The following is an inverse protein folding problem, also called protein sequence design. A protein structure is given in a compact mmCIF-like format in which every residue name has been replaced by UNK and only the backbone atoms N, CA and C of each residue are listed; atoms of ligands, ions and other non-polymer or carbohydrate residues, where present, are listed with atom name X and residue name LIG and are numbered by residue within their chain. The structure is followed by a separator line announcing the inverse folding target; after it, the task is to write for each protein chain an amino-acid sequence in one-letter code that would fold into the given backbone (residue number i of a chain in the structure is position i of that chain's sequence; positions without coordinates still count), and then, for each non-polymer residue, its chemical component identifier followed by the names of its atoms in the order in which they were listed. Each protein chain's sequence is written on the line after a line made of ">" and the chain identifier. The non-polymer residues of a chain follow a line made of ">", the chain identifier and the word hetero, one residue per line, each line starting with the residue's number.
data_IF_407970086041
#
_entry.id   IF_407970086041
#
_cell.length_a   1.000
_cell.length_b   1.000
_cell.length_c   1.000
_cell.angle_alpha   90.00
_cell.angle_beta   90.00
_cell.angle_gamma   90.00
#
_symmetry.space_group_name_H-M   'P 1'
#
loop_
_entity.id
_entity.type
_entity.pdbx_description
1 polymer ?
#
# COMPACT_ATOMS: atom_id res chain seq x y z
N UNK A 1 -17.22 -11.85 -6.01
CA UNK A 1 -16.57 -10.61 -6.35
C UNK A 1 -16.13 -9.35 -5.28
N UNK A 2 -15.13 -8.43 -4.51
CA UNK A 2 -14.89 -7.56 -3.85
C UNK A 2 -15.96 -6.58 -3.86
N UNK A 3 -17.06 -6.10 -3.26
CA UNK A 3 -18.08 -5.27 -3.74
C UNK A 3 -17.89 -4.10 -2.66
N UNK A 4 -17.63 -2.99 -2.71
CA UNK A 4 -17.24 -2.07 -2.15
C UNK A 4 -16.21 -2.01 -0.69
N UNK A 5 -15.01 -1.77 -1.31
CA UNK A 5 -14.12 -2.33 -0.09
C UNK A 5 -13.79 -1.51 0.68
N UNK A 6 -14.83 0.10 0.84
CA UNK A 6 -14.21 1.32 1.62
C UNK A 6 -15.97 1.45 2.34
N UNK A 7 -15.39 1.53 3.36
CA UNK A 7 -16.66 2.06 4.30
C UNK A 7 -17.36 3.51 4.11
N UNK A 8 -18.83 3.63 4.22
CA UNK A 8 -19.72 4.50 4.06
C UNK A 8 -19.97 5.00 2.52
N UNK A 9 -19.79 5.76 2.39
CA UNK A 9 -20.73 6.92 0.87
C UNK A 9 -19.58 7.12 -0.13
N UNK A 10 -18.30 7.95 0.68
CA UNK A 10 -17.24 7.93 -0.55
C UNK A 10 -15.73 7.48 0.14
N UNK A 11 -14.74 7.72 -0.84
CA UNK A 11 -13.30 7.02 -0.16
C UNK A 11 -12.67 7.44 -1.36
N UNK A 12 -11.42 8.29 -0.47
CA UNK A 12 -10.28 9.06 -1.47
C UNK A 12 -8.70 8.20 -1.36
N UNK A 13 -8.40 8.45 -2.77
CA UNK A 13 -7.08 7.44 -2.62
C UNK A 13 -6.30 8.87 -3.73
N UNK A 14 -4.77 8.94 -3.66
CA UNK A 14 -4.28 9.59 -3.85
C UNK A 14 -2.65 8.98 -3.86
N UNK A 15 -1.63 9.39 -5.21
CA UNK A 15 -0.30 8.43 -4.87
C UNK A 15 0.57 9.73 -5.46
N UNK A 16 1.85 8.94 -5.63
CA UNK A 16 2.59 9.97 -6.39
C UNK A 16 4.08 8.70 -6.53
N UNK A 17 4.43 8.43 -7.93
CA UNK A 17 5.40 8.23 -8.38
C UNK A 17 6.92 9.13 -7.98
N UNK A 18 7.85 9.05 -7.85
CA UNK A 18 9.15 9.89 -8.03
C UNK A 18 10.24 8.96 -8.73
N UNK A 19 10.90 9.26 -9.39
CA UNK A 19 12.03 8.51 -10.16
C UNK A 19 13.13 9.65 -9.51
N UNK A 20 14.13 8.64 -8.53
CA UNK A 20 15.06 9.42 -8.12
C UNK A 20 16.48 9.03 -8.79
N UNK A 21 16.76 8.16 -9.85
CA UNK A 21 17.59 7.99 -10.74
C UNK A 21 16.94 6.57 -11.80
N UNK A 22 17.78 6.70 -12.61
CA UNK A 22 18.05 5.71 -13.67
C UNK A 22 17.67 4.26 -12.95
N UNK A 23 18.11 3.96 -11.92
CA UNK A 23 17.62 2.60 -11.46
C UNK A 23 16.87 2.83 -9.78
N UNK A 24 16.18 4.21 -9.46
CA UNK A 24 15.40 3.88 -8.62
C UNK A 24 14.43 4.74 -8.40
N UNK A 25 13.37 3.70 -8.46
CA UNK A 25 11.91 5.27 -8.28
C UNK A 25 11.19 4.61 -6.20
N UNK A 26 10.42 5.72 -6.07
CA UNK A 26 9.87 5.37 -4.38
C UNK A 26 8.33 5.98 -5.54
N UNK A 27 7.58 5.08 -4.45
CA UNK A 27 5.74 5.09 -5.13
C UNK A 27 5.63 5.17 -3.65
N UNK A 28 4.50 6.32 -3.62
CA UNK A 28 3.90 6.29 -1.83
C UNK A 28 2.19 6.27 -2.58
N UNK A 29 1.40 6.06 -1.50
CA UNK A 29 0.14 5.78 -1.67
C UNK A 29 -0.47 6.30 -0.92
N UNK A 30 -1.97 7.46 -0.33
CA UNK A 30 -2.85 7.21 1.16
C UNK A 30 -4.11 7.08 -0.18
N UNK A 31 -4.76 6.27 0.91
CA UNK A 31 -6.32 5.96 0.92
C UNK A 31 -6.84 6.38 2.02
N UNK A 32 -7.78 6.70 2.24
CA UNK A 32 -9.03 7.35 3.32
C UNK A 32 -10.82 7.12 2.72
N UNK A 33 -11.54 6.66 3.97
CA UNK A 33 -12.37 6.21 3.89
C UNK A 33 -13.06 7.00 4.74
N UNK A 34 -14.91 7.06 4.49
CA UNK A 34 -15.78 7.64 5.64
C UNK A 34 -15.99 7.11 6.94
N UNK A 35 -15.51 5.42 6.68
CA UNK A 35 -15.70 4.94 8.01
C UNK A 35 -14.59 5.10 8.38
N UNK A 36 -13.41 5.79 8.25
CA UNK A 36 -12.06 6.23 9.25
C UNK A 36 -11.28 5.37 9.13
N UNK A 37 -11.27 4.44 7.89
CA UNK A 37 -10.27 4.02 7.50
C UNK A 37 -8.88 4.60 6.59
N UNK A 38 -7.58 4.12 7.38
CA UNK A 38 -6.47 4.97 6.75
C UNK A 38 -5.52 3.58 6.18
N UNK A 39 -5.52 4.31 4.48
CA UNK A 39 -4.62 3.09 4.21
C UNK A 39 -2.89 3.85 4.24
N UNK A 40 -1.74 3.84 4.13
CA UNK A 40 -0.72 4.34 3.66
C UNK A 40 0.14 3.49 3.13
N UNK A 41 0.66 3.70 2.24
CA UNK A 41 1.92 2.47 1.41
C UNK A 41 3.35 3.50 0.88
N UNK A 42 4.50 3.17 1.05
CA UNK A 42 5.39 3.41 0.05
C UNK A 42 6.46 2.53 0.16
N UNK A 43 6.59 2.15 -0.73
CA UNK A 43 7.55 1.49 -1.77
C UNK A 43 8.59 2.33 -2.53
N UNK A 44 10.45 1.38 -2.28
CA UNK A 44 11.27 1.85 -3.21
C UNK A 44 11.71 0.99 -4.07
N UNK A 45 11.54 1.10 -5.21
CA UNK A 45 12.23 0.12 -6.27
C UNK A 45 13.32 0.70 -6.92
N UNK A 46 14.39 -0.35 -6.49
CA UNK A 46 16.31 -0.19 -6.63
C UNK A 46 16.47 -1.58 -7.87
N UNK A 47 16.91 -0.95 -9.26
CA UNK A 47 17.37 -2.28 -10.02
C UNK A 47 18.80 -2.18 -10.09
N UNK A 48 19.32 -3.50 -9.20
CA UNK A 48 20.66 -3.72 -8.90
C UNK A 48 21.48 -3.97 -10.17
N UNK A 49 20.74 -4.40 -11.10
CA UNK A 49 21.63 -4.92 -12.93
C UNK A 49 20.31 -5.15 -13.52
N UNK A 50 21.00 -4.47 -14.86
CA UNK A 50 19.62 -4.94 -15.99
C UNK A 50 18.84 -6.28 -15.58
N UNK A 51 17.58 -6.25 -15.52
CA UNK A 51 17.00 -7.18 -15.30
C UNK A 51 16.55 -8.08 -14.35
N UNK A 52 17.46 -6.94 -12.55
CA UNK A 52 17.08 -7.63 -12.04
C UNK A 52 16.82 -6.08 -10.81
N UNK A 53 15.23 -5.77 -10.35
CA UNK A 53 14.54 -5.56 -9.53
C UNK A 53 14.45 -6.01 -8.30
N UNK A 54 14.62 -5.09 -7.24
CA UNK A 54 14.32 -5.37 -5.69
C UNK A 54 13.12 -4.09 -5.27
N UNK A 55 12.34 -4.68 -5.07
CA UNK A 55 11.35 -3.22 -4.43
C UNK A 55 11.27 -3.68 -2.81
N UNK A 56 10.93 -3.20 -2.25
CA UNK A 56 11.33 -2.86 -0.53
C UNK A 56 9.55 -2.17 -0.39
N UNK A 57 8.53 -2.06 0.50
CA UNK A 57 7.11 -2.31 0.31
C UNK A 57 7.43 -1.99 1.90
N UNK A 58 6.62 -0.85 2.51
CA UNK A 58 6.16 -0.63 3.75
C UNK A 58 4.64 -0.36 3.91
N UNK A 59 3.72 -1.00 4.47
CA UNK A 59 2.55 -0.39 4.60
C UNK A 59 1.97 -0.25 5.63
N UNK A 60 1.19 1.01 5.82
CA UNK A 60 0.11 1.11 7.69
C UNK A 60 -1.19 1.26 6.82
N UNK A 61 -1.79 0.55 8.09
CA UNK A 61 -3.54 0.46 7.82
C UNK A 61 -3.81 1.06 9.42
N UNK A 62 -5.08 1.97 9.22
CA UNK A 62 -5.77 2.59 10.70
C UNK A 62 -6.98 1.59 10.25
N UNK A 63 -8.04 0.77 11.16
CA UNK A 63 -8.94 0.40 10.93
C UNK A 63 -9.63 1.53 11.64
N UNK A 64 -10.47 2.13 11.47
CA UNK A 64 -12.21 2.74 11.90
C UNK A 64 -12.98 1.76 12.49
N UNK A 65 -13.93 2.59 13.28
CA UNK A 65 -14.97 1.63 14.27
C UNK A 65 -16.38 1.50 13.02
N UNK A 66 -16.09 1.79 12.12
CA UNK A 66 -16.99 1.32 10.57
C UNK A 66 -16.50 1.05 9.57
N UNK A 67 -15.39 -0.45 10.37
CA UNK A 67 -15.38 -1.73 9.44
C UNK A 67 -16.23 -2.54 8.69
N UNK A 68 -15.77 -2.02 7.26
CA UNK A 68 -16.32 -3.65 6.55
C UNK A 68 -16.13 -4.34 6.52
N UNK A 69 -16.65 -5.42 7.52
CA UNK A 69 -16.35 -7.04 7.48
C UNK A 69 -14.25 -7.60 8.14
N UNK A 70 -14.33 -7.60 8.94
CA UNK A 70 -13.14 -8.13 9.59
C UNK A 70 -12.92 -9.54 8.77
N UNK A 71 -12.13 -9.37 7.31
CA UNK A 71 -12.12 -10.52 6.67
C UNK A 71 -10.29 -10.74 7.57
N UNK A 72 -9.94 -9.70 7.73
CA UNK A 72 -7.79 -10.25 7.84
C UNK A 72 -7.57 -10.71 8.94
N UNK A 73 -8.70 -10.75 10.31
CA UNK A 73 -8.64 -10.67 11.40
C UNK A 73 -7.58 -10.09 12.69
N UNK A 74 -8.00 -8.94 12.14
CA UNK A 74 -7.26 -7.11 12.55
C UNK A 74 -8.22 -7.23 13.55
N UNK A 75 -7.67 -7.29 14.34
CA UNK A 75 -9.01 -6.98 15.96
C UNK A 75 -7.90 -5.61 16.71
N UNK A 76 -6.63 -5.24 16.22
CA UNK A 76 -6.45 -3.81 16.70
C UNK A 76 -6.67 -2.49 15.58
N UNK A 77 -6.55 -1.82 16.07
CA UNK A 77 -7.09 -0.14 15.62
C UNK A 77 -5.87 -0.45 14.36
N UNK A 78 -4.57 -0.51 14.58
CA UNK A 78 -3.49 0.08 13.99
C UNK A 78 -2.73 -1.33 13.49
N UNK A 79 -2.53 -1.25 12.43
CA UNK A 79 -1.67 -2.51 11.41
C UNK A 79 -0.57 -2.06 10.40
N UNK A 80 0.49 -2.65 10.73
CA UNK A 80 1.88 -2.47 10.06
C UNK A 80 1.85 -3.84 9.08
N UNK A 81 2.09 -3.62 8.12
CA UNK A 81 2.66 -4.70 6.80
C UNK A 81 3.93 -4.14 6.20
N UNK A 82 4.39 -5.03 5.72
CA UNK A 82 5.62 -4.92 4.47
C UNK A 82 6.15 -6.03 3.62
N UNK A 83 6.91 -5.64 2.43
CA UNK A 83 6.90 -6.93 1.76
C UNK A 83 8.18 -6.72 0.83
N UNK A 84 9.27 -7.48 0.95
CA UNK A 84 10.36 -7.31 -0.26
C UNK A 84 10.12 -8.36 -1.31
N UNK A 85 10.21 -7.90 -2.38
CA UNK A 85 9.92 -8.66 -3.76
C UNK A 85 11.17 -8.49 -4.46
N UNK A 86 11.29 -9.50 -5.26
CA UNK A 86 12.50 -10.12 -6.29
C UNK A 86 11.94 -10.06 -7.15
N UNK A 87 12.63 -9.13 -8.37
CA UNK A 87 12.47 -9.90 -9.75
C UNK A 87 12.95 -9.72 -10.63
N UNK A 88 13.36 -10.71 -11.39
CA UNK A 88 14.41 -10.69 -12.16
C UNK A 88 13.54 -11.32 -13.72
N UNK A 89 14.00 -10.49 -14.42
CA UNK A 89 13.58 -10.63 -15.98
C UNK A 89 15.31 -11.38 -16.98
N UNK A 90 14.39 -12.26 -17.97
CA UNK A 90 15.93 -13.18 -18.70
C UNK A 90 15.59 -12.55 -20.44
#
# INVERSE_FOLDING_TARGET
>A
GMYKLWSGNWALWGGGTYTINEKTSFNTQISYDEGENLGVVANIAYDIVPGLTITAEASYFHLGDESVSNWTGADDDDNFGGQLRFQRSF
#
